data_IF_050339876903
#
_entry.id   IF_050339876903
#
_cell.length_a   1.000
_cell.length_b   1.000
_cell.length_c   1.000
_cell.angle_alpha   90.00
_cell.angle_beta   90.00
_cell.angle_gamma   90.00
#
_symmetry.space_group_name_H-M   'P 1'
#
loop_
_entity.id
_entity.type
_entity.pdbx_description
1 polymer ?
#
# COMPACT_ATOMS: atom_id res chain seq x y z
N UNK A 1 -16.28 -15.77 10.76
CA UNK A 1 -15.96 -15.21 9.45
C UNK A 1 -17.20 -13.67 9.07
N UNK A 2 -17.85 -13.95 8.38
CA UNK A 2 -19.11 -12.62 8.40
C UNK A 2 -18.88 -11.53 8.97
N UNK A 3 -19.05 -12.01 10.59
CA UNK A 3 -19.65 -10.55 11.70
C UNK A 3 -18.04 -10.47 11.73
N UNK A 4 -17.17 -10.91 11.58
CA UNK A 4 -15.26 -10.02 11.87
C UNK A 4 -15.41 -9.44 11.04
N UNK A 5 -15.58 -9.59 9.77
CA UNK A 5 -15.35 -8.66 8.86
C UNK A 5 -16.14 -7.62 8.96
N UNK A 6 -17.21 -7.31 9.68
CA UNK A 6 -18.28 -5.99 9.38
C UNK A 6 -17.40 -5.38 10.60
N UNK A 7 -17.01 -5.99 11.78
CA UNK A 7 -16.61 -5.80 13.05
C UNK A 7 -14.95 -4.64 12.41
N UNK A 8 -14.47 -5.55 11.55
CA UNK A 8 -13.04 -4.03 11.25
C UNK A 8 -13.50 -3.74 10.37
N UNK A 9 -14.46 -3.69 9.04
CA UNK A 9 -15.10 -2.80 7.82
C UNK A 9 -16.08 -1.51 8.99
N UNK A 10 -16.67 -1.58 10.05
CA UNK A 10 -17.32 -0.87 10.88
C UNK A 10 -16.18 -0.12 11.84
N UNK A 11 -15.12 -0.63 12.51
CA UNK A 11 -13.94 -0.29 13.00
C UNK A 11 -13.72 1.21 11.86
N UNK A 12 -12.95 1.25 10.55
CA UNK A 12 -12.29 1.54 10.10
C UNK A 12 -12.99 2.42 8.91
N UNK A 13 -14.63 2.14 9.23
CA UNK A 13 -15.45 3.45 8.10
C UNK A 13 -14.98 4.60 8.52
N UNK A 14 -14.93 4.97 7.06
CA UNK A 14 -14.91 6.28 6.69
C UNK A 14 -13.50 6.93 6.59
N UNK A 15 -12.60 5.83 7.41
CA UNK A 15 -10.58 5.90 6.34
C UNK A 15 -10.50 4.94 5.17
N UNK A 16 -9.89 5.22 4.09
CA UNK A 16 -8.93 4.06 2.92
C UNK A 16 -8.03 3.38 3.32
N UNK A 17 -8.42 2.29 3.78
CA UNK A 17 -7.92 1.30 4.16
C UNK A 17 -7.15 -0.48 3.31
N UNK A 18 -6.43 -0.75 3.36
CA UNK A 18 -5.50 -2.29 2.89
C UNK A 18 -6.31 -3.23 4.14
N UNK A 19 -7.02 -4.63 3.75
CA UNK A 19 -7.19 -5.23 4.45
C UNK A 19 -6.23 -6.66 3.68
N UNK A 20 -5.46 -7.70 4.34
CA UNK A 20 -4.55 -8.41 4.55
C UNK A 20 -5.11 -9.83 5.37
N UNK A 21 -5.11 -11.36 4.68
CA UNK A 21 -5.66 -11.89 5.59
C UNK A 21 -4.29 -13.11 5.20
N UNK A 22 -4.00 -13.80 6.67
CA UNK A 22 -3.36 -14.82 6.90
C UNK A 22 -4.38 -15.80 7.64
N UNK A 23 -4.24 -16.96 7.47
CA UNK A 23 -4.78 -18.67 7.58
C UNK A 23 -4.10 -19.01 8.42
N UNK A 24 -4.28 -19.58 9.62
CA UNK A 24 -3.70 -20.73 10.11
C UNK A 24 -4.70 -22.06 9.98
N UNK A 25 -3.45 -23.00 9.59
CA UNK A 25 -3.88 -24.12 9.35
C UNK A 25 -3.86 -25.72 9.32
N UNK A 26 -4.62 -26.58 9.45
CA UNK A 26 -4.39 -28.00 9.63
C UNK A 26 -3.84 -29.09 8.39
N UNK A 27 -2.72 -29.13 7.97
CA UNK A 27 -2.36 -29.38 7.01
C UNK A 27 -2.03 -31.50 7.56
N UNK A 28 -3.02 -32.56 6.85
CA UNK A 28 -2.36 -33.22 6.82
C UNK A 28 -1.51 -34.14 5.58
N UNK A 29 -0.30 -35.11 5.70
CA UNK A 29 0.21 -35.55 5.35
C UNK A 29 0.13 -37.14 5.23
N UNK A 30 -0.60 -37.64 3.90
CA UNK A 30 0.09 -39.32 4.12
C UNK A 30 1.08 -39.74 3.57
N UNK A 31 1.47 -40.32 4.26
CA UNK A 31 3.21 -41.25 4.09
C UNK A 31 2.62 -42.90 3.75
N UNK A 32 3.36 -43.13 2.46
CA UNK A 32 3.35 -44.96 2.63
C UNK A 32 2.98 -45.64 1.57
N UNK A 33 2.65 -46.76 1.37
CA UNK A 33 1.98 -47.41 -0.32
C UNK A 33 0.86 -47.53 0.28
N UNK A 34 -0.19 -48.25 -0.56
CA UNK A 34 -1.13 -48.81 -0.48
C UNK A 34 -1.62 -49.94 0.77
N UNK A 35 -0.85 -50.75 1.39
CA UNK A 35 -0.87 -51.61 2.29
C UNK A 35 -0.46 -50.79 3.88
N UNK A 36 0.80 -50.02 4.05
CA UNK A 36 0.78 -49.16 5.49
C UNK A 36 0.86 -47.98 4.92
N UNK A 37 -0.48 -47.16 5.02
CA UNK A 37 -0.55 -45.86 5.02
C UNK A 37 -0.59 -44.81 6.76
N UNK A 38 0.38 -44.21 7.16
CA UNK A 38 0.80 -43.26 7.90
C UNK A 38 0.36 -41.72 7.61
N UNK A 39 -0.49 -41.73 8.75
CA UNK A 39 -1.45 -40.07 8.46
C UNK A 39 -0.58 -39.74 9.34
N UNK A 40 -0.54 -37.94 9.20
CA UNK A 40 0.52 -37.42 10.14
C UNK A 40 -0.27 -35.81 10.01
N UNK A 41 -0.32 -35.66 10.64
CA UNK A 41 -0.79 -34.04 10.93
C UNK A 41 0.07 -32.91 11.25
N UNK A 42 0.35 -31.77 10.62
CA UNK A 42 1.12 -30.22 11.14
C UNK A 42 0.08 -29.21 11.25
N UNK A 43 0.23 -28.26 11.92
CA UNK A 43 -0.23 -27.06 11.97
C UNK A 43 0.56 -25.94 11.40
N UNK A 44 0.01 -25.04 10.88
CA UNK A 44 0.58 -23.85 10.97
C UNK A 44 -0.08 -22.73 10.75
N UNK A 45 0.60 -21.74 11.77
CA UNK A 45 -0.15 -20.24 12.59
C UNK A 45 0.28 -19.40 11.58
N UNK A 46 -0.87 -18.58 11.46
CA UNK A 46 -0.51 -17.51 10.98
C UNK A 46 0.33 -16.38 11.46
N UNK A 47 0.85 -16.11 9.91
CA UNK A 47 2.04 -14.89 10.45
C UNK A 47 1.90 -14.09 9.72
N UNK A 48 2.31 -12.46 10.28
CA UNK A 48 2.65 -11.40 9.73
C UNK A 48 3.37 -10.97 8.29
N UNK A 49 4.33 -12.28 8.41
CA UNK A 49 5.40 -12.21 6.96
C UNK A 49 5.20 -12.00 5.86
N UNK A 50 3.15 -12.60 5.48
CA UNK A 50 3.21 -12.58 4.36
C UNK A 50 1.70 -11.96 3.81
N UNK A 51 1.42 -10.85 5.18
CA UNK A 51 0.01 -10.04 4.87
C UNK A 51 0.17 -9.02 3.92
N UNK A 52 1.51 -8.30 4.22
CA UNK A 52 1.31 -7.12 3.32
C UNK A 52 1.39 -7.42 1.60
N UNK A 53 2.27 -8.55 1.35
CA UNK A 53 1.84 -8.68 -0.54
C UNK A 53 0.27 -9.33 -0.43
N UNK A 54 -0.23 -9.86 0.36
CA UNK A 54 -1.16 -10.24 -0.25
C UNK A 54 -2.71 -9.53 -0.37
N UNK A 55 -2.70 -8.29 -0.39
CA UNK A 55 -3.89 -7.55 0.07
C UNK A 55 -3.81 -7.22 -1.37
N UNK A 56 -5.03 -7.01 -2.34
CA UNK A 56 -4.99 -7.18 -3.92
C UNK A 56 -6.08 -5.62 -4.16
N UNK A 57 -6.80 -5.14 -2.76
CA UNK A 57 -7.18 -3.77 -3.18
C UNK A 57 -7.26 -3.16 -2.03
N UNK A 58 -7.88 -2.18 -2.10
CA UNK A 58 -7.66 -0.42 -1.39
C UNK A 58 -9.61 -0.49 -0.73
N UNK A 59 -9.98 -1.04 0.53
CA UNK A 59 -11.42 -0.63 0.66
C UNK A 59 -11.58 0.84 1.30
N UNK A 60 -12.50 0.88 0.44
CA UNK A 60 -12.86 2.30 0.25
C UNK A 60 -14.55 2.60 0.37
N UNK A 61 -15.21 1.86 0.06
CA UNK A 61 -16.76 1.16 0.15
C UNK A 61 -17.37 -0.21 0.50
N UNK A 62 -18.87 -0.15 0.63
CA UNK A 62 -19.17 -1.60 0.92
C UNK A 62 -19.33 -2.61 -0.01
N UNK A 63 -19.17 -1.57 -1.24
CA UNK A 63 -18.53 -2.66 -2.67
C UNK A 63 -17.16 -3.60 -2.83
N UNK A 64 -16.32 -2.33 -2.28
CA UNK A 64 -14.89 -2.68 -2.03
C UNK A 64 -14.61 -4.38 -1.10
N UNK A 65 -15.12 -3.72 0.57
CA UNK A 65 -15.65 -4.99 1.07
C UNK A 65 -16.34 -6.53 0.97
N UNK A 66 -17.57 -5.90 -0.24
CA UNK A 66 -17.93 -7.05 -0.67
C UNK A 66 -17.53 -8.25 -1.59
N UNK A 67 -17.04 -7.32 -2.57
CA UNK A 67 -15.87 -8.09 -3.75
C UNK A 67 -14.80 -8.76 -2.81
N UNK A 68 -13.89 -8.11 -1.97
CA UNK A 68 -13.08 -8.45 -0.81
C UNK A 68 -13.55 -9.94 -0.38
N UNK A 69 -14.88 -9.85 0.31
CA UNK A 69 -15.00 -11.20 0.93
C UNK A 69 -15.68 -12.00 0.07
N UNK A 70 -15.93 -11.98 -1.25
CA UNK A 70 -15.96 -13.42 -2.26
C UNK A 70 -14.71 -13.25 -2.88
N UNK A 71 -13.39 -12.36 -2.91
CA UNK A 71 -12.18 -13.04 -3.65
C UNK A 71 -11.86 -14.09 -2.32
N UNK A 72 -11.86 -13.59 -0.77
CA UNK A 72 -11.52 -14.42 0.25
C UNK A 72 -11.85 -15.92 -0.06
N UNK A 73 -13.18 -15.66 -0.37
CA UNK A 73 -14.09 -17.05 -0.33
C UNK A 73 -12.93 -18.17 -1.65
N UNK A 74 -12.99 -17.59 -2.68
CA UNK A 74 -12.95 -18.15 -3.85
C UNK A 74 -11.06 -19.08 -3.19
N UNK A 75 -10.27 -18.01 -2.80
CA UNK A 75 -8.71 -18.32 -2.04
C UNK A 75 -9.39 -19.79 -1.26
N UNK A 76 -9.91 -19.41 0.28
CA UNK A 76 -10.48 -20.62 0.85
C UNK A 76 -10.65 -21.83 -0.01
N UNK A 77 -11.15 -21.57 -0.80
CA UNK A 77 -11.95 -22.87 -2.04
C UNK A 77 -10.96 -23.45 -2.58
N UNK A 78 -10.28 -22.45 -2.90
CA UNK A 78 -8.83 -23.17 -3.96
C UNK A 78 -7.61 -24.19 -3.12
N UNK A 79 -7.80 -23.41 -1.91
CA UNK A 79 -6.48 -24.10 -0.81
C UNK A 79 -7.47 -25.07 -0.67
N UNK A 80 -8.71 -25.62 -0.64
CA UNK A 80 -9.28 -26.73 -0.02
C UNK A 80 -9.18 -27.75 -1.04
N UNK A 81 -9.49 -27.12 -2.27
CA UNK A 81 -10.13 -28.31 -3.61
C UNK A 81 -8.50 -28.86 -3.97
N UNK A 82 -8.57 -29.99 -3.99
CA UNK A 82 -7.44 -31.02 -4.15
C UNK A 82 -7.03 -31.13 -5.47
N UNK A 83 -5.98 -30.31 -5.78
CA UNK A 83 -5.25 -30.31 -6.85
C UNK A 83 -4.11 -31.58 -6.84
N UNK A 84 -4.42 -32.36 -8.56
CA UNK A 84 -4.30 -33.72 -8.79
C UNK A 84 -2.18 -34.02 -8.32
N UNK A 85 -1.69 -32.70 -8.16
CA UNK A 85 -0.08 -32.61 -8.04
C UNK A 85 0.40 -32.09 -6.38
N UNK A 86 -0.86 -32.47 -6.01
CA UNK A 86 -0.44 -32.64 -4.16
C UNK A 86 -0.84 -33.83 -3.58
N UNK A 87 -0.03 -34.90 -4.17
CA UNK A 87 0.17 -36.33 -3.71
C UNK A 87 0.09 -36.82 -1.88
N UNK A 88 0.95 -35.81 -1.51
CA UNK A 88 1.16 -35.97 0.24
C UNK A 88 0.75 -35.25 0.77
N UNK A 89 0.09 -34.47 0.69
CA UNK A 89 -0.13 -32.93 1.99
C UNK A 89 -1.26 -32.51 1.26
N UNK A 90 -2.28 -32.37 2.11
CA UNK A 90 -4.10 -31.31 2.11
C UNK A 90 -4.15 -30.62 3.34
N UNK A 91 -4.64 -29.34 2.95
CA UNK A 91 -4.93 -28.59 3.83
C UNK A 91 -6.57 -29.42 4.41
N UNK A 92 -6.75 -29.48 5.79
CA UNK A 92 -7.94 -30.20 6.04
C UNK A 92 -8.54 -29.37 7.08
N UNK A 93 -8.36 -28.44 7.86
CA UNK A 93 -8.79 -27.59 8.45
C UNK A 93 -8.38 -26.32 8.36
N UNK A 94 -9.06 -25.13 8.73
CA UNK A 94 -8.42 -23.66 9.20
C UNK A 94 -9.14 -23.48 10.08
N UNK A 95 -8.24 -23.04 11.24
CA UNK A 95 -8.27 -22.81 12.89
C UNK A 95 -8.08 -21.83 13.66
N UNK A 96 -7.68 -20.99 12.82
CA UNK A 96 -7.19 -19.16 12.73
C UNK A 96 -7.16 -18.28 12.00
N UNK A 97 -7.51 -17.12 12.07
CA UNK A 97 -7.56 -16.15 10.99
C UNK A 97 -7.33 -14.94 11.19
N UNK A 98 -6.12 -14.03 10.73
CA UNK A 98 -5.76 -13.11 11.26
C UNK A 98 -5.68 -12.34 10.17
N UNK A 99 -6.27 -11.03 10.79
CA UNK A 99 -6.47 -9.88 10.27
C UNK A 99 -5.60 -8.25 10.65
N UNK A 100 -5.17 -7.99 8.76
CA UNK A 100 -4.05 -6.73 9.08
C UNK A 100 -4.83 -5.74 8.37
N UNK A 101 -5.18 -4.86 9.12
CA UNK A 101 -5.94 -3.37 8.30
C UNK A 101 -4.63 -2.26 8.61
N UNK A 102 -4.31 -1.88 7.55
CA UNK A 102 -3.21 -1.35 6.77
C UNK A 102 -3.85 -0.01 5.88
N UNK A 103 -3.85 1.10 7.63
CA UNK A 103 -4.33 2.51 7.45
C UNK A 103 -3.23 3.19 6.15
N UNK A 104 -3.87 4.20 5.27
CA UNK A 104 -3.27 4.96 5.00
C UNK A 104 -2.87 6.27 5.98
N UNK A 105 -1.70 6.78 5.62
CA UNK A 105 -1.78 8.08 6.40
C UNK A 105 -2.75 9.14 5.64
N UNK A 106 -3.31 9.59 6.50
CA UNK A 106 -4.17 11.16 5.78
C UNK A 106 -2.27 11.48 5.12
N UNK A 107 -2.92 12.58 4.22
CA UNK A 107 -2.63 12.82 2.66
C UNK A 107 -1.19 13.80 3.29
N UNK A 108 -0.18 13.53 3.20
CA UNK A 108 0.90 14.06 3.53
C UNK A 108 1.43 13.54 4.85
N UNK A 109 1.12 12.69 5.39
CA UNK A 109 1.67 12.53 6.71
C UNK A 109 2.61 11.42 6.46
N UNK A 110 4.04 11.84 7.11
CA UNK A 110 5.26 11.05 6.83
C UNK A 110 5.00 9.61 7.53
N UNK A 111 5.22 8.52 6.68
CA UNK A 111 4.94 7.07 7.07
C UNK A 111 6.07 7.26 8.38
N UNK A 112 5.93 6.45 9.77
CA UNK A 112 6.25 6.51 10.55
C UNK A 112 8.08 5.76 10.80
N UNK A 113 8.32 5.13 9.73
CA UNK A 113 9.15 4.38 9.48
C UNK A 113 10.09 5.15 8.27
N UNK A 114 9.68 6.82 8.09
CA UNK A 114 10.59 7.39 7.14
C UNK A 114 10.42 8.12 8.19
N UNK A 115 10.46 8.64 9.81
CA UNK A 115 10.89 9.46 10.29
C UNK A 115 11.88 9.24 10.95
N UNK A 116 12.89 8.19 10.88
CA UNK A 116 13.90 8.22 11.24
C UNK A 116 14.93 8.51 10.28
N UNK A 117 14.37 8.37 8.96
CA UNK A 117 15.33 9.01 8.10
C UNK A 117 15.23 10.33 7.37
N UNK A 118 14.02 11.26 8.29
CA UNK A 118 13.76 12.91 8.08
C UNK A 118 14.81 13.00 9.32
N UNK A 119 14.93 12.34 10.80
CA UNK A 119 15.90 13.17 11.48
C UNK A 119 17.53 12.91 10.70
N UNK A 120 17.59 11.46 10.40
CA UNK A 120 18.90 11.52 9.87
C UNK A 120 19.01 12.33 8.44
N UNK A 121 18.39 13.14 8.32
CA UNK A 121 18.45 13.96 6.81
C UNK A 121 18.73 13.23 5.40
N UNK A 122 18.36 12.07 5.44
CA UNK A 122 18.62 10.83 5.01
C UNK A 122 17.59 11.31 3.63
N UNK A 123 16.25 11.87 3.77
CA UNK A 123 15.23 11.89 2.85
C UNK A 123 14.83 13.66 3.28
N UNK A 124 14.00 14.09 2.16
CA UNK A 124 13.67 15.51 2.32
C UNK A 124 12.15 15.15 2.56
N UNK A 125 11.70 15.88 3.93
CA UNK A 125 9.96 15.63 3.42
C UNK A 125 9.84 17.63 4.05
N UNK A 126 8.70 18.30 3.47
CA UNK A 126 7.94 19.00 3.37
C UNK A 126 6.86 19.14 3.48
N UNK A 127 6.10 19.77 4.52
CA UNK A 127 4.52 19.97 5.49
C UNK A 127 4.21 20.91 4.06
N UNK A 128 2.93 20.10 3.91
CA UNK A 128 2.06 20.67 2.66
C UNK A 128 0.67 20.67 3.15
N UNK A 129 -0.18 21.10 3.20
CA UNK A 129 -1.83 21.36 3.96
C UNK A 129 -2.39 21.55 2.27
N UNK A 130 -1.47 21.80 1.16
CA UNK A 130 -2.56 21.65 -0.02
C UNK A 130 -2.14 20.65 -1.06
N UNK A 131 -2.57 19.98 -2.06
CA UNK A 131 -2.43 19.04 -2.92
C UNK A 131 -1.07 19.82 -3.85
N UNK A 132 0.14 19.56 -3.17
CA UNK A 132 1.43 20.54 -4.31
C UNK A 132 2.17 19.77 -4.33
N UNK A 133 2.29 18.30 -4.03
CA UNK A 133 3.52 17.67 -3.42
C UNK A 133 4.70 17.49 -5.20
N UNK A 134 3.22 17.08 -5.82
CA UNK A 134 4.80 16.97 -7.46
C UNK A 134 5.24 17.88 -7.67
N UNK A 135 4.75 19.34 -7.88
CA UNK A 135 5.26 20.57 -7.95
C UNK A 135 6.16 21.06 -6.90
N UNK A 136 6.67 20.38 -5.58
CA UNK A 136 7.26 20.39 -4.45
C UNK A 136 8.59 20.18 -4.49
N UNK A 137 8.14 18.33 -4.81
CA UNK A 137 9.52 17.48 -5.44
C UNK A 137 10.05 18.26 -6.47
N UNK A 138 9.37 18.44 -7.47
CA UNK A 138 10.23 19.05 -8.83
C UNK A 138 11.22 20.31 -8.48
N UNK A 139 10.56 21.37 -7.12
CA UNK A 139 11.26 22.12 -7.03
C UNK A 139 12.49 22.16 -6.27
N UNK A 140 13.13 20.44 -6.05
CA UNK A 140 14.14 20.23 -5.47
C UNK A 140 14.96 20.42 -6.90
N UNK A 141 14.82 20.07 -7.83
CA UNK A 141 15.00 20.55 -8.92
C UNK A 141 15.71 21.57 -9.55
N UNK A 142 14.21 22.29 -9.38
CA UNK A 142 14.70 23.96 -10.05
C UNK A 142 15.41 24.79 -8.66
N UNK A 143 15.79 24.52 -7.65
CA UNK A 143 15.99 25.21 -6.21
C UNK A 143 16.85 24.00 -5.91
N UNK A 144 17.79 23.86 -6.30
CA UNK A 144 18.50 22.72 -5.49
C UNK A 144 18.98 23.29 -4.10
N UNK A 145 19.41 22.15 -2.85
CA UNK A 145 19.98 22.37 -1.80
C UNK A 145 21.46 21.79 -1.93
N UNK A 146 22.50 22.70 -1.06
CA UNK A 146 23.90 22.76 -1.69
C UNK A 146 24.09 22.22 0.14
N UNK A 147 25.26 21.71 0.04
CA UNK A 147 25.64 21.14 1.24
C UNK A 147 25.55 22.30 2.75
N UNK A 148 25.68 23.51 2.31
CA UNK A 148 25.77 24.65 3.60
C UNK A 148 24.60 25.33 3.40
N UNK A 149 23.55 25.17 2.22
CA UNK A 149 22.27 25.75 2.55
C UNK A 149 20.85 25.01 1.72
N UNK A 150 20.31 24.68 2.84
CA UNK A 150 18.74 24.32 2.61
C UNK A 150 17.46 25.04 2.61
N UNK A 151 16.57 25.32 1.65
CA UNK A 151 15.71 26.32 1.70
C UNK A 151 14.67 25.71 2.46
N UNK A 152 14.02 27.03 3.10
CA UNK A 152 12.83 27.03 3.90
C UNK A 152 11.60 26.03 3.40
N UNK A 153 11.24 25.21 3.95
CA UNK A 153 9.79 24.66 3.27
C UNK A 153 9.03 25.64 2.77
N UNK A 154 8.71 26.79 3.27
CA UNK A 154 7.38 28.02 2.81
C UNK A 154 8.28 28.49 1.34
N UNK A 155 9.59 28.61 0.94
CA UNK A 155 10.40 29.18 -0.04
C UNK A 155 10.15 27.74 -0.72
N UNK A 156 10.15 26.55 -0.77
CA UNK A 156 9.47 25.57 -1.52
C UNK A 156 8.51 25.77 -2.24
N UNK A 157 7.56 25.82 -1.10
CA UNK A 157 5.93 25.57 -1.37
C UNK A 157 5.97 27.12 -2.17
N UNK A 158 6.72 28.27 -2.01
CA UNK A 158 6.48 29.35 -2.61
C UNK A 158 6.66 28.86 -4.33
N UNK A 159 8.09 28.51 -4.63
CA UNK A 159 8.43 27.99 -5.87
C UNK A 159 8.19 27.04 -6.64
N UNK A 160 7.18 25.83 -5.74
CA UNK A 160 6.19 25.16 -6.16
C UNK A 160 4.65 25.80 -7.08
N UNK A 161 4.66 27.29 -5.99
CA UNK A 161 3.05 27.61 -6.64
C UNK A 161 3.80 28.20 -7.87
N UNK A 162 4.51 28.90 -7.91
CA UNK A 162 5.38 29.65 -9.02
C UNK A 162 5.34 28.63 -10.46
N UNK A 163 6.06 27.36 -10.52
CA UNK A 163 6.04 25.92 -11.56
C UNK A 163 4.58 25.84 -11.60
N UNK A 164 3.74 25.05 -10.89
CA UNK A 164 2.75 25.35 -11.03
C UNK A 164 2.10 26.35 -12.18
N UNK A 165 2.54 27.82 -11.63
CA UNK A 165 1.28 29.16 -12.36
C UNK A 165 1.98 28.97 -13.66
N UNK A 166 3.55 28.67 -14.18
CA UNK A 166 4.10 28.94 -15.12
C UNK A 166 3.81 27.80 -16.37
N UNK A 167 4.21 26.44 -15.57
CA UNK A 167 3.52 25.50 -16.85
C UNK A 167 2.07 25.25 -17.07
N UNK A 168 1.22 25.68 -15.70
CA UNK A 168 -0.32 25.53 -16.53
C UNK A 168 -0.73 27.04 -16.98
N UNK A 169 0.21 28.54 -16.46
CA UNK A 169 -0.40 29.26 -17.27
C UNK A 169 -1.64 29.81 -16.55
N UNK A 170 -2.04 29.13 -15.92
CA UNK A 170 -2.42 30.10 -14.30
C UNK A 170 -2.49 29.74 -12.60
N UNK A 171 -3.11 31.14 -12.24
CA UNK A 171 -2.57 31.10 -11.13
C UNK A 171 -2.97 29.90 -10.46
N UNK A 172 -2.59 29.40 -8.78
CA UNK A 172 -2.61 28.59 -8.01
C UNK A 172 -3.77 29.25 -7.31
N UNK A 173 -4.33 27.96 -6.88
CA UNK A 173 -5.68 27.85 -6.21
C UNK A 173 -5.70 26.80 -4.96
N UNK A 174 -6.02 27.39 -3.65
CA UNK A 174 -6.11 26.35 -2.39
C UNK A 174 -6.55 24.56 -2.80
N UNK A 175 -7.47 25.00 -3.81
CA UNK A 175 -8.77 23.68 -4.09
C UNK A 175 -7.87 22.98 -5.32
N UNK A 176 -6.78 23.53 -5.65
CA UNK A 176 -6.17 21.99 -6.52
C UNK A 176 -5.98 20.69 -5.76
N UNK A 177 -6.80 19.66 -7.20
CA UNK A 177 -6.83 18.52 -6.99
C UNK A 177 -5.54 17.71 -6.57
N UNK A 178 -4.20 18.07 -6.96
CA UNK A 178 -3.32 17.50 -7.00
C UNK A 178 -2.85 17.23 -8.76
N UNK A 179 -1.52 16.94 -8.86
CA UNK A 179 -0.83 16.39 -10.15
C UNK A 179 -1.46 15.07 -11.18
N UNK A 180 -2.11 15.28 -12.04
CA UNK A 180 -2.83 14.11 -12.19
C UNK A 180 -1.49 13.59 -13.38
N UNK A 181 -1.26 12.65 -13.49
CA UNK A 181 -0.08 11.79 -14.14
C UNK A 181 -0.35 11.40 -15.54
N UNK A 182 -1.83 11.10 -15.22
CA UNK A 182 -2.22 10.51 -16.64
C UNK A 182 -2.96 11.57 -17.71
N UNK A 183 -3.22 12.74 -17.35
CA UNK A 183 -3.92 14.17 -18.02
C UNK A 183 -2.29 15.04 -17.69
N UNK A 184 -1.58 15.49 -16.87
CA UNK A 184 -0.69 16.62 -17.01
C UNK A 184 0.62 16.51 -17.27
N UNK A 185 0.92 14.85 -17.30
CA UNK A 185 2.42 14.85 -17.60
C UNK A 185 2.66 15.37 -18.73
N UNK A 186 2.12 15.10 -19.77
CA UNK A 186 3.03 15.39 -20.85
C UNK A 186 2.88 16.94 -21.27
N UNK A 187 2.43 18.15 -20.89
CA UNK A 187 2.22 19.45 -20.48
C UNK A 187 3.49 19.79 -19.71
N UNK A 188 3.59 19.21 -19.14
CA UNK A 188 4.78 19.30 -18.04
C UNK A 188 6.26 19.02 -18.44
N UNK A 189 6.35 17.57 -19.13
CA UNK A 189 7.08 17.55 -19.98
C UNK A 189 7.61 18.60 -21.22
N UNK A 190 6.61 18.49 -22.03
CA UNK A 190 6.69 19.70 -23.03
C UNK A 190 7.09 21.13 -22.58
N UNK A 191 6.65 21.31 -21.88
CA UNK A 191 6.87 22.48 -21.34
C UNK A 191 8.25 22.82 -20.45
N UNK A 192 9.01 22.02 -19.67
CA UNK A 192 10.00 22.12 -18.74
C UNK A 192 11.09 20.88 -19.70
N UNK A 193 10.74 20.52 -20.48
CA UNK A 193 12.12 19.99 -20.97
C UNK A 193 12.72 18.70 -20.36
N UNK A 194 11.97 18.47 -19.38
CA UNK A 194 12.49 16.92 -19.16
C UNK A 194 11.64 16.02 -18.62
N UNK A 195 12.67 14.72 -18.99
CA UNK A 195 11.80 13.36 -18.76
C UNK A 195 11.93 13.06 -17.42
N UNK A 196 10.57 12.70 -17.02
CA UNK A 196 10.04 11.45 -16.54
C UNK A 196 9.76 10.45 -16.26
N UNK A 197 10.93 9.96 -14.93
CA UNK A 197 10.93 8.36 -15.14
C UNK A 197 10.07 8.54 -13.33
N UNK A 198 8.94 7.39 -13.39
CA UNK A 198 8.23 7.34 -12.21
C UNK A 198 8.59 5.77 -11.54
N UNK A 199 9.15 5.82 -10.09
CA UNK A 199 10.15 4.89 -10.00
C UNK A 199 8.76 4.66 -8.37
N UNK A 200 7.83 3.24 -8.42
CA UNK A 200 6.78 3.40 -7.27
C UNK A 200 7.96 2.27 -6.37
N UNK A 201 8.13 2.89 -5.38
CA UNK A 201 8.94 2.15 -3.76
C UNK A 201 8.22 2.04 -3.22
N UNK A 202 8.01 0.69 -2.67
CA UNK A 202 7.07 0.26 -1.63
C UNK A 202 8.15 -0.28 -0.56
N UNK A 203 7.36 0.69 0.87
CA UNK A 203 8.40 0.51 1.89
C UNK A 203 7.79 -0.05 2.90
N UNK A 204 8.06 -1.24 3.36
CA UNK A 204 7.48 -2.46 4.46
C UNK A 204 7.15 -1.64 5.43
N UNK A 205 5.73 -1.29 5.60
CA UNK A 205 5.67 -0.45 7.07
C UNK A 205 5.83 -1.60 8.10
N UNK A 206 7.27 -1.66 8.80
CA UNK A 206 7.39 -2.14 9.92
C UNK A 206 7.21 -1.29 11.01
N UNK A 207 5.85 -2.35 11.86
CA UNK A 207 5.46 -1.81 13.22
C UNK A 207 6.64 -2.33 14.35
#
# INVERSE_FOLDING_TARGET
MHQLYDAVYRKEKGKVFKLAVDLGVIIERANGNAQEQIVQYKYVLPVNANSERRAPMEIRSQDNINTYKQYLRTVIGSMQERTNTDTDEKIVAIFSIMFFAFRYPMAGAAIPSLQQHIKRREIYYVDCKVNLCFWTAYSFITMPNTKDKRWKDSSRIAEAKRIYSRVNGVQFRDNYKGFDFVNDIDNFINKEQVNVHIQIVQYPIHQ
#
